data_IF_618773812670
#
_entry.id   IF_618773812670
#
_cell.length_a   1.000
_cell.length_b   1.000
_cell.length_c   1.000
_cell.angle_alpha   90.00
_cell.angle_beta   90.00
_cell.angle_gamma   90.00
#
_symmetry.space_group_name_H-M   'P 1'
#
loop_
_entity.id
_entity.type
_entity.pdbx_description
1 polymer ?
#
# COMPACT_ATOMS: atom_id res chain seq x y z
N UNK A 1 21.41 -89.86 -25.86
CA UNK A 1 22.33 -89.00 -27.00
C UNK A 1 22.87 -87.69 -26.95
N UNK A 2 24.29 -87.38 -25.72
CA UNK A 2 25.05 -86.08 -26.31
C UNK A 2 24.82 -84.93 -26.83
N UNK A 3 25.36 -83.62 -26.83
CA UNK A 3 26.40 -83.50 -26.28
C UNK A 3 26.17 -81.85 -25.87
N UNK A 4 27.19 -81.20 -24.75
CA UNK A 4 27.29 -79.75 -24.58
C UNK A 4 27.76 -78.73 -25.73
N UNK A 5 27.00 -77.71 -25.54
CA UNK A 5 27.86 -76.70 -26.10
C UNK A 5 28.23 -75.30 -25.33
N UNK A 6 29.38 -74.50 -24.83
CA UNK A 6 28.89 -73.65 -23.77
C UNK A 6 29.00 -72.18 -25.42
N UNK A 7 28.89 -71.23 -24.41
CA UNK A 7 29.37 -69.54 -25.05
C UNK A 7 28.68 -68.71 -24.21
N UNK A 8 29.07 -68.40 -22.78
CA UNK A 8 29.64 -66.74 -22.36
C UNK A 8 28.60 -65.37 -23.53
N UNK A 9 28.11 -65.10 -22.60
CA UNK A 9 28.76 -63.17 -22.14
C UNK A 9 27.52 -62.15 -21.59
N UNK A 10 28.22 -61.40 -20.96
CA UNK A 10 27.76 -60.37 -20.38
C UNK A 10 26.47 -60.11 -19.83
N UNK A 11 26.41 -59.70 -18.40
CA UNK A 11 25.33 -59.13 -17.66
C UNK A 11 25.55 -57.93 -18.02
N UNK A 12 24.46 -57.12 -18.01
CA UNK A 12 24.67 -55.44 -17.72
C UNK A 12 23.51 -55.50 -16.50
N UNK A 13 24.84 -54.80 -15.81
CA UNK A 13 23.83 -54.26 -14.45
C UNK A 13 23.03 -52.73 -14.90
N UNK A 14 21.58 -52.93 -14.52
CA UNK A 14 21.38 -52.28 -14.45
C UNK A 14 21.06 -51.14 -13.18
N UNK A 15 22.05 -49.95 -13.15
CA UNK A 15 22.15 -49.14 -12.25
C UNK A 15 20.67 -48.24 -12.43
N UNK A 16 19.92 -48.90 -11.50
CA UNK A 16 18.92 -48.05 -10.62
C UNK A 16 19.00 -46.53 -10.30
N UNK A 17 19.36 -45.25 -11.14
CA UNK A 17 19.00 -44.12 -10.40
C UNK A 17 18.07 -43.72 -9.41
N UNK A 18 18.36 -44.16 -8.52
CA UNK A 18 17.23 -43.10 -7.21
C UNK A 18 17.43 -41.85 -7.29
N UNK A 19 16.28 -41.31 -8.01
CA UNK A 19 15.99 -40.23 -8.25
C UNK A 19 15.74 -39.36 -6.81
N UNK A 20 16.62 -38.77 -6.01
CA UNK A 20 15.86 -38.44 -4.87
C UNK A 20 15.34 -37.29 -5.14
N UNK A 21 14.26 -36.89 -4.82
CA UNK A 21 12.91 -35.89 -4.95
C UNK A 21 13.70 -34.91 -3.72
N UNK A 22 14.24 -33.88 -4.60
CA UNK A 22 14.54 -32.91 -4.00
C UNK A 22 13.27 -32.22 -3.20
N UNK A 23 12.79 -32.01 -1.87
CA UNK A 23 11.57 -31.32 -1.94
C UNK A 23 12.31 -29.50 -2.22
N UNK A 24 11.43 -28.83 -2.60
CA UNK A 24 11.67 -27.73 -2.59
C UNK A 24 11.85 -27.28 -1.44
N UNK A 25 12.75 -26.38 -0.93
CA UNK A 25 13.12 -26.10 0.65
C UNK A 25 12.01 -24.92 1.12
N UNK A 26 11.43 -25.41 1.99
CA UNK A 26 10.09 -24.44 2.41
C UNK A 26 11.32 -23.43 2.64
N UNK A 27 10.56 -22.05 2.49
CA UNK A 27 10.47 -20.73 2.48
C UNK A 27 10.63 -20.59 4.32
N UNK A 28 11.83 -20.07 4.29
CA UNK A 28 11.58 -19.23 5.53
C UNK A 28 10.95 -18.13 6.17
N UNK A 29 9.81 -18.60 6.79
CA UNK A 29 9.28 -17.28 7.20
C UNK A 29 10.30 -17.26 8.75
N UNK A 30 10.14 -16.19 9.24
CA UNK A 30 10.88 -16.16 10.77
C UNK A 30 11.80 -15.10 10.56
N UNK A 31 12.02 -14.35 9.44
CA UNK A 31 12.60 -12.95 10.29
C UNK A 31 11.44 -11.98 10.87
N UNK A 32 11.52 -12.54 12.26
CA UNK A 32 10.82 -11.67 13.04
C UNK A 32 10.72 -10.11 13.24
N UNK A 33 9.46 -9.44 12.42
CA UNK A 33 9.68 -8.16 13.05
C UNK A 33 10.22 -7.44 14.11
N UNK A 34 10.79 -6.59 14.17
CA UNK A 34 11.31 -5.71 15.21
C UNK A 34 10.27 -5.42 15.87
N UNK A 35 9.17 -5.03 15.83
CA UNK A 35 7.97 -4.72 16.57
C UNK A 35 7.56 -5.98 17.35
N UNK A 36 7.44 -7.09 16.86
CA UNK A 36 7.31 -8.37 17.46
C UNK A 36 7.91 -9.16 18.39
N UNK A 37 9.15 -8.45 18.91
CA UNK A 37 10.03 -8.56 20.03
C UNK A 37 9.81 -7.64 21.16
N UNK A 38 8.86 -6.73 20.77
CA UNK A 38 8.57 -5.08 21.87
C UNK A 38 7.43 -5.84 23.18
N UNK A 39 7.79 -5.70 24.04
CA UNK A 39 7.13 -5.84 25.43
C UNK A 39 6.12 -4.22 25.74
N UNK A 40 5.06 -4.69 26.23
CA UNK A 40 4.20 -3.74 26.64
C UNK A 40 3.21 -4.02 27.94
N UNK A 41 2.97 -3.20 28.55
CA UNK A 41 2.68 -3.38 30.18
C UNK A 41 0.62 -2.85 29.72
N UNK A 42 0.31 -4.23 30.18
CA UNK A 42 -1.19 -3.96 30.25
C UNK A 42 -1.66 -3.17 31.53
N UNK A 43 -3.03 -2.63 31.25
CA UNK A 43 -3.94 -1.91 32.50
C UNK A 43 -3.46 -2.53 33.56
N UNK A 44 -3.51 -4.17 34.11
CA UNK A 44 -3.00 -4.67 35.67
C UNK A 44 -1.49 -4.64 35.63
N UNK A 45 -0.85 -4.31 34.72
CA UNK A 45 0.47 -4.23 34.79
C UNK A 45 1.52 -5.69 34.12
N UNK A 46 0.97 -6.52 33.96
CA UNK A 46 1.43 -7.49 33.37
C UNK A 46 1.86 -7.16 31.93
N UNK A 47 3.30 -8.22 31.64
CA UNK A 47 3.84 -7.84 30.11
C UNK A 47 3.29 -8.55 29.00
N UNK A 48 3.25 -8.17 28.03
CA UNK A 48 2.62 -8.80 26.79
C UNK A 48 3.86 -8.65 25.66
N UNK A 49 3.47 -9.09 25.08
CA UNK A 49 4.64 -9.13 23.80
C UNK A 49 4.00 -8.72 22.61
N UNK A 50 3.96 -7.63 21.56
CA UNK A 50 3.60 -7.17 20.68
C UNK A 50 2.84 -8.41 19.54
N UNK A 51 4.54 -9.51 19.59
CA UNK A 51 4.59 -10.59 18.35
C UNK A 51 3.31 -11.50 18.92
N UNK A 52 2.65 -11.69 20.11
CA UNK A 52 1.04 -12.21 20.43
C UNK A 52 0.13 -12.12 19.64
N UNK A 53 0.03 -10.80 18.66
CA UNK A 53 -0.50 -9.94 17.86
C UNK A 53 -0.02 -10.44 16.29
N UNK A 54 0.63 -11.06 15.67
CA UNK A 54 0.94 -11.76 14.76
C UNK A 54 0.13 -12.00 13.85
N UNK A 55 0.29 -12.06 12.98
CA UNK A 55 -0.82 -12.51 11.59
C UNK A 55 -2.10 -11.57 11.54
N UNK A 56 -2.25 -10.40 12.47
CA UNK A 56 -3.39 -9.38 12.60
C UNK A 56 -2.69 -8.11 11.83
N UNK A 57 -3.45 -7.52 11.31
CA UNK A 57 -3.36 -6.20 11.34
C UNK A 57 -3.40 -4.96 12.80
N UNK A 58 -2.96 -4.07 12.71
CA UNK A 58 -2.49 -3.82 13.79
C UNK A 58 -2.53 -2.42 13.89
N UNK A 59 -3.80 -2.02 14.49
CA UNK A 59 -3.96 0.07 14.61
C UNK A 59 -3.59 0.35 16.17
N UNK A 60 -2.22 1.42 15.91
CA UNK A 60 -1.70 1.72 17.03
C UNK A 60 -1.82 3.45 17.30
N UNK A 61 -2.77 3.27 18.77
CA UNK A 61 -2.99 4.92 19.20
C UNK A 61 -2.43 5.04 20.09
N UNK A 62 -1.87 6.49 20.46
CA UNK A 62 -1.85 6.93 21.77
C UNK A 62 -3.17 7.93 22.27
N UNK A 63 -3.52 7.61 23.20
CA UNK A 63 -5.44 8.30 23.38
C UNK A 63 -5.14 9.01 24.82
N UNK A 64 -5.78 9.90 24.73
CA UNK A 64 -6.13 10.70 26.39
C UNK A 64 -7.40 10.89 26.58
N UNK A 65 -8.14 11.49 27.46
CA UNK A 65 -9.66 11.02 27.84
C UNK A 65 -9.92 12.64 27.90
N UNK A 66 -8.92 13.68 28.57
CA UNK A 66 -9.05 15.07 28.44
C UNK A 66 -8.77 15.90 27.04
N UNK A 67 -8.41 15.19 26.23
CA UNK A 67 -8.00 15.92 24.51
C UNK A 67 -9.62 16.35 23.81
N UNK A 68 -9.36 17.25 23.26
CA UNK A 68 -10.64 17.91 22.05
C UNK A 68 -10.50 16.47 21.04
N UNK A 69 -9.92 15.84 21.25
CA UNK A 69 -10.14 14.81 19.95
C UNK A 69 -10.31 13.10 20.53
N UNK A 70 -10.55 13.58 22.37
CA UNK A 70 -11.41 12.26 22.73
C UNK A 70 -12.62 11.48 22.37
N UNK A 71 -13.35 12.61 21.47
CA UNK A 71 -14.78 11.95 20.47
C UNK A 71 -14.18 11.09 19.50
N UNK A 72 -12.78 10.93 19.27
CA UNK A 72 -12.55 9.91 18.35
C UNK A 72 -12.44 8.75 18.72
N UNK A 73 -12.87 8.50 19.81
CA UNK A 73 -13.38 7.20 20.63
C UNK A 73 -14.33 6.33 19.96
N UNK A 74 -15.67 7.06 19.64
CA UNK A 74 -16.92 6.82 19.26
C UNK A 74 -16.61 5.85 18.01
N UNK A 75 -15.77 6.66 16.81
CA UNK A 75 -15.34 6.15 15.41
C UNK A 75 -14.39 4.96 15.33
N UNK A 76 -13.67 5.32 16.48
CA UNK A 76 -12.53 4.19 16.49
C UNK A 76 -13.61 2.76 17.08
N UNK A 77 -14.43 2.81 17.85
CA UNK A 77 -15.01 1.83 18.06
C UNK A 77 -15.72 0.94 17.23
N UNK A 78 -17.03 1.92 16.28
CA UNK A 78 -17.39 1.65 15.00
C UNK A 78 -16.21 1.24 13.87
N UNK A 79 -15.25 1.74 14.23
CA UNK A 79 -14.25 1.00 13.23
C UNK A 79 -14.03 -0.42 13.64
N UNK A 80 -13.29 -0.59 15.01
CA UNK A 80 -12.72 -1.94 14.99
C UNK A 80 -14.25 -3.23 14.88
N UNK A 81 -15.40 -2.47 15.18
CA UNK A 81 -16.17 -3.69 15.40
C UNK A 81 -16.31 -3.76 13.94
N UNK A 82 -16.59 -3.38 13.35
CA UNK A 82 -16.70 -3.37 11.98
C UNK A 82 -15.75 -4.14 10.82
N UNK A 83 -14.66 -4.49 11.55
CA UNK A 83 -13.18 -4.45 11.34
C UNK A 83 -12.52 -5.94 11.90
N UNK A 84 -12.83 -6.14 13.21
CA UNK A 84 -12.26 -7.07 14.10
C UNK A 84 -12.17 -8.31 13.46
N UNK A 85 -13.72 -8.83 12.91
CA UNK A 85 -13.69 -10.26 12.39
C UNK A 85 -12.88 -10.60 11.06
N UNK A 86 -12.48 -9.52 10.39
CA UNK A 86 -11.47 -9.32 9.02
C UNK A 86 -10.48 -9.25 9.62
N UNK A 87 -10.05 -9.57 11.01
CA UNK A 87 -8.32 -9.43 11.28
C UNK A 87 -7.61 -8.04 11.91
N UNK A 88 -8.75 -7.31 11.51
CA UNK A 88 -7.69 -5.99 12.56
C UNK A 88 -8.05 -6.02 13.82
N UNK A 89 -7.23 -5.62 14.80
CA UNK A 89 -6.79 -5.25 16.15
C UNK A 89 -6.20 -3.63 16.63
N UNK A 90 -7.03 -3.17 17.03
CA UNK A 90 -6.34 -2.05 17.47
C UNK A 90 -6.11 -1.88 19.11
N UNK A 91 -4.97 -1.14 19.32
CA UNK A 91 -4.20 -1.16 20.46
C UNK A 91 -4.10 0.04 21.28
N UNK A 92 -4.84 0.52 22.05
CA UNK A 92 -4.93 1.81 22.35
C UNK A 92 -3.98 2.35 23.75
N UNK A 93 -2.94 3.06 23.93
CA UNK A 93 -1.86 3.51 24.48
C UNK A 93 -2.29 4.60 25.32
N UNK A 94 -2.91 5.05 26.40
CA UNK A 94 -3.43 6.02 27.23
C UNK A 94 -1.90 6.76 27.00
N UNK A 95 -1.46 8.40 27.41
CA UNK A 95 -0.33 9.00 27.29
C UNK A 95 -1.05 10.19 27.97
N UNK A 96 0.04 10.73 28.58
CA UNK A 96 0.24 11.96 29.46
C UNK A 96 1.25 12.79 29.34
N UNK A 97 1.99 12.96 28.06
CA UNK A 97 2.85 13.88 27.52
C UNK A 97 2.16 14.78 26.91
N UNK A 98 0.40 15.13 26.63
CA UNK A 98 0.55 16.34 25.63
C UNK A 98 -0.43 17.26 26.30
N UNK A 99 0.07 18.19 27.44
CA UNK A 99 -1.10 18.77 27.56
C UNK A 99 -1.87 17.96 28.97
N UNK A 100 -1.07 17.05 29.78
CA UNK A 100 -1.16 16.66 30.98
C UNK A 100 -2.56 16.06 31.17
N UNK A 101 -3.68 15.80 29.48
CA UNK A 101 -4.64 15.52 29.23
C UNK A 101 -5.72 13.81 29.68
N UNK A 102 -4.40 13.13 30.18
CA UNK A 102 -4.41 11.84 30.51
C UNK A 102 -3.62 11.80 31.96
N UNK A 103 -4.48 12.36 33.37
CA UNK A 103 -3.95 11.99 34.00
C UNK A 103 -4.11 10.78 35.36
N UNK A 104 -5.57 10.66 35.00
CA UNK A 104 -6.30 9.38 35.59
C UNK A 104 -5.19 8.01 35.90
N UNK A 105 -5.68 6.96 36.90
CA UNK A 105 -5.49 6.03 37.09
C UNK A 105 -5.37 5.10 36.01
N UNK A 106 -4.96 3.82 36.08
CA UNK A 106 -6.14 2.78 34.87
C UNK A 106 -6.78 2.40 34.81
N UNK A 107 -7.39 2.39 36.36
CA UNK A 107 -8.78 1.76 36.88
C UNK A 107 -9.27 2.91 35.53
N UNK A 108 -9.63 4.52 36.47
CA UNK A 108 -10.02 5.43 35.89
C UNK A 108 -10.22 5.82 34.44
N UNK A 109 -9.18 5.59 34.06
CA UNK A 109 -9.04 5.31 32.19
C UNK A 109 -10.10 4.36 31.49
N UNK A 110 -10.17 2.83 32.33
CA UNK A 110 -10.34 1.97 31.48
C UNK A 110 -12.41 2.00 31.80
N UNK A 111 -12.32 2.61 33.09
CA UNK A 111 -13.62 2.99 33.37
C UNK A 111 -14.53 4.35 32.61
N UNK A 112 -13.53 5.28 32.45
CA UNK A 112 -13.92 6.48 31.52
C UNK A 112 -13.98 5.62 29.85
N UNK A 113 -13.32 4.81 29.20
CA UNK A 113 -13.37 4.61 28.09
C UNK A 113 -14.64 3.45 27.80
N UNK A 114 -14.80 2.32 28.90
CA UNK A 114 -16.07 1.64 28.50
C UNK A 114 -17.50 2.44 28.89
N UNK A 115 -17.62 3.00 30.04
CA UNK A 115 -18.82 3.76 30.28
C UNK A 115 -19.02 5.23 29.42
N UNK A 116 -17.94 6.04 28.54
CA UNK A 116 -18.52 6.64 27.87
C UNK A 116 -18.51 6.43 26.83
N UNK A 117 -17.38 5.24 25.99
CA UNK A 117 -17.75 4.69 24.58
C UNK A 117 -17.51 3.90 24.16
N UNK A 118 -18.07 3.18 25.62
CA UNK A 118 -17.81 1.61 24.98
C UNK A 118 -16.67 0.70 24.29
N UNK A 119 -15.71 1.11 24.67
CA UNK A 119 -14.81 0.57 23.99
C UNK A 119 -14.73 -0.70 24.21
N UNK A 120 -14.24 -1.31 23.38
CA UNK A 120 -13.89 -3.31 23.50
C UNK A 120 -12.77 -3.69 22.47
N UNK A 121 -11.77 -2.35 22.12
CA UNK A 121 -10.67 -2.86 22.05
C UNK A 121 -9.33 -2.94 22.82
N UNK A 122 -8.34 -3.91 23.27
CA UNK A 122 -7.40 -3.37 23.92
C UNK A 122 -6.96 -2.03 24.27
N UNK A 123 -7.06 -1.61 25.70
CA UNK A 123 -6.11 -0.72 26.70
C UNK A 123 -5.20 -1.15 27.64
N UNK A 124 -4.07 -0.46 27.11
CA UNK A 124 -2.63 -1.04 27.80
C UNK A 124 -2.08 0.07 28.90
N UNK A 125 -1.55 -0.38 29.36
CA UNK A 125 -0.82 0.81 30.98
C UNK A 125 -0.02 2.02 30.17
N UNK A 126 -0.52 3.53 30.70
CA UNK A 126 0.08 4.36 30.43
C UNK A 126 1.50 4.59 30.01
N UNK A 127 1.66 4.87 28.87
CA UNK A 127 3.27 4.80 28.21
C UNK A 127 3.84 6.77 28.11
N UNK A 128 4.95 6.67 28.18
CA UNK A 128 5.39 8.07 27.90
C UNK A 128 5.67 7.62 25.67
N UNK A 129 5.54 8.90 25.49
CA UNK A 129 5.76 8.53 23.50
C UNK A 129 6.63 9.48 23.28
N UNK A 130 7.44 10.82 24.10
CA UNK A 130 8.48 11.66 23.73
C UNK A 130 9.15 11.65 25.25
N UNK A 131 10.58 12.38 24.82
CA UNK A 131 11.22 12.68 25.67
C UNK A 131 12.41 11.36 26.19
N UNK A 132 12.74 11.54 27.18
CA UNK A 132 13.77 10.23 27.72
C UNK A 132 13.51 9.06 28.23
N UNK A 133 12.37 9.66 28.78
CA UNK A 133 11.37 8.33 29.17
C UNK A 133 10.65 7.07 28.23
N UNK A 134 10.69 7.69 26.28
CA UNK A 134 9.78 7.47 25.55
C UNK A 134 10.08 5.98 25.60
N UNK A 135 8.66 5.04 25.70
CA UNK A 135 8.55 3.76 25.44
C UNK A 135 9.50 3.01 24.76
N UNK A 136 9.91 1.94 24.77
CA UNK A 136 10.52 0.97 23.26
C UNK A 136 9.65 0.97 21.94
N UNK A 137 8.34 0.71 22.31
CA UNK A 137 7.40 0.81 21.09
C UNK A 137 8.06 2.07 20.04
N UNK A 138 7.74 3.01 21.05
CA UNK A 138 7.06 4.72 20.85
C UNK A 138 8.91 4.92 19.75
N UNK A 139 9.71 4.28 20.60
CA UNK A 139 11.54 4.44 20.12
C UNK A 139 11.05 3.72 18.89
N UNK A 140 10.65 2.65 18.82
CA UNK A 140 10.71 2.13 17.43
C UNK A 140 9.76 2.61 16.69
N UNK A 141 8.63 2.99 16.57
CA UNK A 141 7.75 3.95 15.37
C UNK A 141 8.27 5.19 15.05
N UNK A 142 8.55 5.81 16.28
CA UNK A 142 9.21 7.48 16.30
C UNK A 142 10.35 7.48 15.44
N UNK A 143 11.63 6.57 15.57
CA UNK A 143 12.97 6.81 15.00
C UNK A 143 13.43 5.33 13.90
N UNK A 144 12.78 3.89 14.42
CA UNK A 144 13.38 3.25 13.56
C UNK A 144 12.29 2.35 12.21
N UNK A 145 11.31 2.93 12.27
CA UNK A 145 10.27 2.79 11.14
C UNK A 145 10.48 3.36 9.91
N UNK A 146 9.61 2.96 8.81
CA UNK A 146 9.83 4.17 7.87
C UNK A 146 8.70 5.47 8.03
N UNK A 147 8.11 5.32 8.68
CA UNK A 147 7.26 6.44 8.88
C UNK A 147 7.67 7.34 10.28
N UNK A 148 8.73 7.47 10.39
CA UNK A 148 9.87 7.91 12.00
C UNK A 148 9.49 9.17 11.68
N UNK A 149 9.13 9.59 12.60
CA UNK A 149 8.80 11.13 12.79
C UNK A 149 8.36 11.09 14.38
N UNK A 150 8.27 12.46 14.90
CA UNK A 150 7.80 12.35 16.47
C UNK A 150 6.49 12.27 16.63
N UNK A 151 5.80 11.71 17.44
CA UNK A 151 4.22 11.86 17.99
C UNK A 151 4.11 13.41 18.12
N UNK A 152 3.17 13.78 17.09
CA UNK A 152 2.72 15.21 17.00
C UNK A 152 2.09 15.78 18.16
N UNK A 153 0.47 14.96 18.50
CA UNK A 153 -0.22 15.60 19.66
C UNK A 153 -0.98 13.83 20.24
N UNK A 154 -1.76 14.32 21.03
CA UNK A 154 -2.65 12.59 21.28
C UNK A 154 -3.94 12.62 19.96
N UNK A 155 -4.20 11.47 19.95
CA UNK A 155 -4.42 9.90 19.19
C UNK A 155 -3.66 10.17 17.41
N UNK A 156 -2.19 10.08 17.47
CA UNK A 156 -1.33 9.95 16.49
C UNK A 156 -1.77 8.36 16.21
N UNK A 157 -2.11 8.22 14.89
CA UNK A 157 -2.01 6.20 14.72
C UNK A 157 -1.02 5.82 13.54
N UNK A 158 -1.17 4.55 14.02
CA UNK A 158 0.44 3.60 13.73
C UNK A 158 -0.82 2.41 12.58
N UNK A 159 -0.52 2.19 11.49
CA UNK A 159 -1.24 1.18 10.74
C UNK A 159 0.46 0.26 10.58
N UNK A 160 -0.05 -1.12 11.72
CA UNK A 160 0.99 -2.51 11.13
C UNK A 160 0.45 -3.35 10.33
N UNK A 161 0.93 -3.89 9.29
CA UNK A 161 0.77 -4.94 8.54
C UNK A 161 0.47 -6.17 9.53
N UNK A 162 0.31 -7.58 9.01
CA UNK A 162 -0.16 -8.97 9.58
C UNK A 162 1.40 -9.51 9.68
N UNK A 163 2.49 -8.95 9.05
CA UNK A 163 3.75 -9.65 8.89
C UNK A 163 4.28 -8.77 10.08
N UNK A 164 3.62 -7.86 10.88
CA UNK A 164 4.47 -6.57 11.52
C UNK A 164 5.36 -5.32 11.02
N UNK A 165 5.21 -5.31 9.88
CA UNK A 165 5.89 -4.28 8.97
C UNK A 165 4.51 -2.91 9.60
N UNK A 166 5.64 -1.45 9.81
CA UNK A 166 5.19 -0.41 10.07
C UNK A 166 4.52 0.04 8.81
N UNK A 167 3.15 0.32 8.17
CA UNK A 167 2.63 0.53 7.38
C UNK A 167 2.16 2.00 6.65
N UNK A 168 1.92 2.52 7.93
CA UNK A 168 1.90 4.60 7.70
C UNK A 168 1.56 5.02 9.34
N UNK A 169 1.47 5.90 9.37
CA UNK A 169 1.64 7.27 10.31
C UNK A 169 0.01 8.36 10.24
N UNK A 170 -0.94 8.09 10.78
CA UNK A 170 -1.74 9.17 10.27
C UNK A 170 -2.02 10.18 11.32
N UNK A 171 -2.03 11.58 10.76
CA UNK A 171 -1.90 12.85 12.08
C UNK A 171 -3.16 12.54 13.33
N UNK A 172 -2.99 13.10 14.13
CA UNK A 172 -4.35 13.08 15.01
C UNK A 172 -5.16 13.71 14.71
N UNK A 173 -5.82 14.36 13.97
CA UNK A 173 -6.80 14.92 13.64
C UNK A 173 -7.55 13.98 12.13
N UNK A 174 -6.68 13.30 11.59
CA UNK A 174 -7.40 12.01 10.54
C UNK A 174 -8.17 11.58 11.75
N UNK A 175 -9.59 11.60 11.03
CA UNK A 175 -10.97 11.33 11.76
C UNK A 175 -10.99 9.58 11.35
N UNK A 176 -11.61 8.17 12.47
CA UNK A 176 -11.42 7.46 12.20
C UNK A 176 -12.37 6.92 10.72
N UNK A 177 -13.24 7.96 10.41
CA UNK A 177 -13.78 7.40 9.56
C UNK A 177 -13.71 8.26 7.83
N UNK A 178 -12.19 9.37 8.29
CA UNK A 178 -11.84 9.51 6.65
C UNK A 178 -11.77 8.46 5.87
N UNK A 179 -12.34 8.76 4.71
CA UNK A 179 -12.21 7.46 3.72
C UNK A 179 -11.05 7.05 3.14
N UNK A 180 -10.19 7.62 3.25
CA UNK A 180 -8.74 6.97 3.16
C UNK A 180 -7.83 6.39 4.02
N UNK A 181 -8.40 6.82 5.38
CA UNK A 181 -7.62 6.06 6.38
C UNK A 181 -8.53 4.63 7.04
N UNK A 182 -9.85 4.36 6.19
CA UNK A 182 -10.46 3.21 6.59
C UNK A 182 -9.67 2.63 5.15
N UNK A 183 -9.74 3.32 3.90
CA UNK A 183 -9.25 2.24 2.84
C UNK A 183 -8.10 1.92 2.93
N UNK A 184 -6.88 2.86 3.88
CA UNK A 184 -5.43 2.19 4.29
C UNK A 184 -5.99 0.68 4.80
N UNK A 185 -6.72 0.86 5.90
CA UNK A 185 -6.88 -0.29 7.17
C UNK A 185 -7.41 -1.61 5.80
N UNK A 186 -8.09 -1.64 4.99
CA UNK A 186 -9.16 -2.13 4.21
C UNK A 186 -7.69 -2.83 3.13
N UNK A 187 -7.15 -2.05 2.51
CA UNK A 187 -6.07 -2.64 1.88
C UNK A 187 -5.05 -3.42 2.81
N UNK A 188 -4.86 -3.24 4.07
CA UNK A 188 -3.96 -3.85 4.78
C UNK A 188 -4.37 -5.07 4.91
N UNK A 189 -6.17 -5.02 5.42
CA UNK A 189 -6.80 -6.56 5.83
C UNK A 189 -6.88 -7.43 4.08
N UNK A 190 -6.66 -6.68 2.88
CA UNK A 190 -7.09 -7.58 2.17
C UNK A 190 -5.56 -7.97 1.58
N UNK A 191 -4.52 -7.66 1.82
CA UNK A 191 -3.18 -8.30 1.96
C UNK A 191 -3.15 -9.68 2.95
N UNK A 192 -3.48 -9.54 3.80
CA UNK A 192 -3.49 -10.65 4.72
C UNK A 192 -4.06 -11.83 4.52
N UNK A 193 -5.25 -10.99 3.98
CA UNK A 193 -6.63 -12.34 2.91
C UNK A 193 -6.05 -12.94 1.79
N UNK A 194 -4.81 -11.98 0.74
CA UNK A 194 -4.46 -12.56 -0.15
C UNK A 194 -4.70 -11.98 -1.30
N UNK A 195 -6.22 -11.59 -1.28
CA UNK A 195 -6.91 -10.27 -1.92
C UNK A 195 -6.00 -9.39 -2.61
N UNK A 196 -5.07 -8.72 -1.99
CA UNK A 196 -4.08 -7.89 -2.43
C UNK A 196 -2.90 -8.36 -2.49
N UNK A 197 -2.49 -8.71 -3.61
CA UNK A 197 -1.07 -8.68 -4.15
C UNK A 197 0.02 -8.26 -3.25
N UNK A 198 1.50 -9.64 -2.73
CA UNK A 198 2.30 -8.78 -1.70
C UNK A 198 3.28 -8.16 -2.31
N UNK A 199 3.00 -6.97 -2.75
CA UNK A 199 3.84 -6.16 -3.80
C UNK A 199 4.81 -5.33 -2.41
N UNK A 200 6.07 -4.95 -2.32
CA UNK A 200 7.14 -4.84 -1.44
C UNK A 200 6.68 -3.12 -0.73
N UNK A 201 5.44 -2.46 -1.31
CA UNK A 201 5.98 -1.42 -1.17
C UNK A 201 4.55 -0.93 0.18
N UNK A 202 4.58 -0.16 1.43
CA UNK A 202 3.96 -0.27 2.65
C UNK A 202 2.22 0.20 2.21
N UNK A 203 1.26 -0.60 2.92
CA UNK A 203 -0.44 -0.55 3.35
C UNK A 203 -0.22 0.98 3.45
N UNK A 204 -0.27 2.06 2.83
CA UNK A 204 -0.23 3.37 3.27
C UNK A 204 -1.51 3.85 2.14
N UNK A 205 -1.66 5.37 2.05
CA UNK A 205 -2.60 5.61 1.30
C UNK A 205 -1.89 5.53 0.18
N UNK A 206 -0.79 5.67 -0.68
CA UNK A 206 -1.17 4.77 -1.78
C UNK A 206 -1.97 3.40 -2.09
N UNK A 207 -1.66 2.62 -1.38
CA UNK A 207 -2.20 1.27 -1.27
C UNK A 207 -3.62 1.40 -1.19
N UNK A 208 -3.75 2.30 -0.42
CA UNK A 208 -5.82 2.64 -0.24
C UNK A 208 -5.93 3.00 -1.40
N UNK A 209 -5.65 4.01 -2.15
CA UNK A 209 -6.23 4.55 -3.10
C UNK A 209 -6.27 3.43 -4.04
N UNK A 210 -4.98 2.77 -4.36
CA UNK A 210 -5.10 1.81 -5.35
C UNK A 210 -5.68 0.74 -5.16
N UNK A 211 -5.94 -0.09 -3.80
CA UNK A 211 -6.83 -0.97 -3.66
C UNK A 211 -8.40 -0.83 -4.12
N UNK A 212 -8.94 0.71 -3.60
CA UNK A 212 -10.19 1.05 -4.09
C UNK A 212 -10.16 1.16 -5.74
N UNK A 213 -9.62 1.62 -6.37
CA UNK A 213 -8.98 1.46 -7.55
C UNK A 213 -9.73 -0.04 -8.49
N UNK A 214 -9.00 -0.61 -7.86
CA UNK A 214 -9.09 -2.45 -8.40
C UNK A 214 -10.28 -2.82 -7.91
N UNK A 215 -10.89 -2.42 -6.70
CA UNK A 215 -12.17 -2.53 -6.32
C UNK A 215 -13.47 -2.70 -7.36
N UNK A 216 -13.19 -1.00 -7.77
CA UNK A 216 -13.50 -0.68 -9.15
C UNK A 216 -13.49 -1.36 -10.20
N UNK A 217 -12.37 -1.30 -10.93
CA UNK A 217 -11.82 -1.96 -11.72
C UNK A 217 -12.51 -3.35 -11.98
N UNK A 218 -12.60 -3.84 -11.05
CA UNK A 218 -13.25 -5.80 -10.84
C UNK A 218 -14.81 -5.44 -10.77
N UNK A 219 -15.56 -4.37 -10.22
CA UNK A 219 -17.04 -4.48 -10.45
C UNK A 219 -17.11 -3.91 -11.52
N UNK A 220 -16.75 -2.92 -12.55
CA UNK A 220 -17.00 -2.74 -13.90
C UNK A 220 -16.03 -3.54 -14.94
N UNK A 221 -15.63 -4.70 -14.87
CA UNK A 221 -14.79 -5.34 -15.55
C UNK A 221 -13.78 -4.52 -16.51
N UNK A 222 -13.24 -3.73 -16.24
CA UNK A 222 -12.25 -2.71 -16.58
C UNK A 222 -10.67 -3.30 -16.20
N UNK A 223 -9.76 -2.69 -17.21
CA UNK A 223 -8.42 -2.56 -16.22
C UNK A 223 -8.20 -1.53 -15.67
N UNK A 224 -6.71 -1.17 -14.98
CA UNK A 224 -6.71 -0.46 -14.56
C UNK A 224 -5.06 0.42 -14.86
N UNK A 225 -5.74 1.61 -14.60
CA UNK A 225 -4.28 2.73 -15.23
C UNK A 225 -3.99 3.67 -14.37
N UNK A 226 -2.83 3.26 -13.45
CA UNK A 226 -1.99 3.67 -12.23
C UNK A 226 -1.36 5.04 -12.73
N UNK A 227 -1.83 6.50 -12.53
CA UNK A 227 -1.13 7.57 -12.61
C UNK A 227 0.06 8.14 -11.24
N UNK A 228 1.07 7.98 -11.61
CA UNK A 228 1.99 9.00 -10.59
C UNK A 228 2.04 9.53 -10.81
N UNK A 229 1.60 10.86 -10.40
CA UNK A 229 1.39 12.19 -10.34
C UNK A 229 2.16 13.19 -9.45
N UNK A 230 1.98 14.42 -9.20
CA UNK A 230 2.25 15.63 -8.13
C UNK A 230 1.57 16.81 -8.77
N UNK A 231 1.05 17.76 -7.68
CA UNK A 231 0.46 19.08 -7.64
C UNK A 231 1.44 20.03 -8.32
N UNK A 232 2.59 20.05 -8.39
CA UNK A 232 3.51 20.85 -9.11
C UNK A 232 4.08 20.53 -10.33
N UNK A 233 3.74 19.18 -10.73
CA UNK A 233 4.29 18.69 -11.83
C UNK A 233 3.30 19.37 -12.97
N UNK A 234 3.89 20.17 -13.66
CA UNK A 234 3.14 20.83 -14.62
C UNK A 234 3.41 19.52 -16.71
N UNK A 235 3.91 18.75 -16.54
CA UNK A 235 3.60 17.40 -17.47
C UNK A 235 2.26 16.61 -16.58
N UNK A 236 2.17 16.40 -15.78
CA UNK A 236 1.28 15.65 -15.19
C UNK A 236 -0.28 16.23 -15.59
N UNK A 237 -0.26 17.45 -15.11
CA UNK A 237 -1.09 18.75 -15.75
C UNK A 237 -1.54 18.32 -17.01
N UNK A 238 -0.94 18.12 -17.77
CA UNK A 238 -1.09 18.38 -19.26
C UNK A 238 -1.83 16.75 -19.86
N UNK A 239 -1.06 15.70 -19.25
CA UNK A 239 -2.13 14.53 -19.22
C UNK A 239 -3.40 14.89 -19.09
N UNK A 240 -3.78 15.19 -17.81
CA UNK A 240 -4.88 14.53 -17.07
C UNK A 240 -5.58 16.28 -17.85
N UNK A 241 -5.28 17.10 -18.48
CA UNK A 241 -6.11 18.10 -19.55
C UNK A 241 -6.35 17.66 -20.61
N UNK A 242 -5.73 16.64 -21.16
CA UNK A 242 -5.74 15.82 -22.33
C UNK A 242 -6.17 14.61 -22.23
N UNK A 243 -6.44 13.55 -21.32
CA UNK A 243 -7.31 12.39 -21.11
C UNK A 243 -8.87 13.27 -20.80
N UNK A 244 -8.81 14.31 -20.65
CA UNK A 244 -10.42 14.70 -19.96
C UNK A 244 -11.25 15.39 -21.12
N UNK A 245 -10.22 15.52 -22.45
CA UNK A 245 -10.55 15.94 -23.75
C UNK A 245 -11.77 15.42 -23.71
N UNK A 246 -13.09 15.65 -24.79
CA UNK A 246 -14.15 15.18 -24.89
C UNK A 246 -14.14 13.78 -26.36
N UNK A 247 -13.40 14.05 -26.79
CA UNK A 247 -12.63 12.65 -27.89
C UNK A 247 -12.05 11.79 -26.95
N UNK A 248 -11.23 11.92 -25.79
CA UNK A 248 -10.01 10.84 -25.82
C UNK A 248 -11.05 10.45 -24.06
N UNK A 249 -11.94 11.07 -23.34
CA UNK A 249 -12.20 10.81 -21.94
C UNK A 249 -13.29 9.65 -22.02
N UNK A 250 -13.97 9.46 -23.06
CA UNK A 250 -15.12 8.42 -23.60
C UNK A 250 -14.06 7.01 -23.79
N UNK A 251 -12.89 7.07 -24.61
CA UNK A 251 -12.15 5.94 -24.63
C UNK A 251 -11.40 5.60 -23.40
N UNK A 252 -10.62 6.25 -22.76
CA UNK A 252 -10.28 5.67 -21.81
C UNK A 252 -11.41 5.04 -20.82
N UNK A 253 -12.30 5.75 -20.65
CA UNK A 253 -13.06 5.21 -19.19
C UNK A 253 -14.05 4.06 -19.74
N UNK A 254 -13.73 4.14 -20.84
CA UNK A 254 -14.11 2.38 -21.58
C UNK A 254 -13.16 1.11 -21.49
N UNK A 255 -12.11 1.54 -21.43
CA UNK A 255 -10.83 0.48 -21.03
C UNK A 255 -10.44 0.41 -19.91
N UNK A 256 -10.14 1.28 -19.14
CA UNK A 256 -9.97 1.89 -17.89
C UNK A 256 -10.64 2.29 -16.63
N UNK A 257 -10.35 2.12 -15.61
CA UNK A 257 -10.14 3.13 -14.49
C UNK A 257 -8.86 3.79 -14.39
N UNK A 258 -8.92 5.12 -14.05
CA UNK A 258 -7.85 5.69 -14.01
C UNK A 258 -8.04 5.85 -12.51
N UNK A 259 -6.93 5.51 -11.92
CA UNK A 259 -6.39 6.24 -10.68
C UNK A 259 -5.11 7.61 -10.48
N UNK A 260 -4.90 7.91 -10.03
CA UNK A 260 -4.05 8.94 -9.54
C UNK A 260 -3.26 8.79 -8.02
N UNK A 261 -1.89 8.62 -8.19
CA UNK A 261 -1.18 8.51 -6.80
C UNK A 261 -0.54 9.86 -6.88
N UNK A 262 -1.05 10.67 -6.03
CA UNK A 262 -0.32 12.03 -5.54
C UNK A 262 0.70 11.82 -5.43
N UNK A 263 2.04 11.71 -5.68
CA UNK A 263 3.50 11.91 -4.20
C UNK A 263 3.70 12.62 -3.74
N UNK A 264 3.45 13.79 -3.84
CA UNK A 264 3.46 14.82 -2.77
C UNK A 264 2.58 15.22 -1.59
N UNK A 265 1.54 14.13 -2.24
CA UNK A 265 0.32 14.59 -1.27
C UNK A 265 -0.21 13.13 -0.48
N UNK A 266 0.33 12.01 -0.94
CA UNK A 266 0.53 10.76 -0.32
C UNK A 266 2.04 10.72 0.25
N UNK A 267 1.72 10.23 1.38
CA UNK A 267 2.81 9.78 2.75
C UNK A 267 4.13 8.88 1.81
N UNK A 268 2.90 7.69 1.32
CA UNK A 268 3.96 7.12 0.84
C UNK A 268 4.29 6.74 -0.91
N UNK A 269 3.36 7.88 -1.14
CA UNK A 269 3.39 7.97 -2.66
C UNK A 269 4.78 7.71 -3.05
N UNK A 270 5.82 8.49 -2.89
CA UNK A 270 6.87 8.44 -3.59
C UNK A 270 7.88 6.56 -3.40
N UNK A 271 7.48 6.20 -2.30
CA UNK A 271 8.09 4.92 -2.20
C UNK A 271 6.88 3.92 -3.53
N UNK A 272 6.00 4.54 -3.62
CA UNK A 272 5.23 3.64 -4.47
C UNK A 272 5.70 3.51 -5.84
N UNK A 273 5.82 5.00 -6.29
CA UNK A 273 6.51 5.36 -7.25
C UNK A 273 8.07 4.60 -7.93
N UNK A 274 9.07 4.81 -6.51
CA UNK A 274 9.84 3.92 -7.09
C UNK A 274 9.79 2.49 -6.86
N UNK A 275 9.13 1.98 -6.17
CA UNK A 275 8.89 0.68 -6.84
C UNK A 275 7.89 0.30 -7.95
N UNK A 276 7.21 1.30 -8.48
CA UNK A 276 7.05 1.00 -9.66
C UNK A 276 7.82 0.84 -10.61
N UNK A 277 9.00 2.28 -10.37
CA UNK A 277 9.73 2.07 -11.50
C UNK A 277 11.04 1.30 -11.67
N UNK A 278 11.49 0.83 -10.26
CA UNK A 278 12.12 -0.35 -10.18
C UNK A 278 13.61 -0.05 -9.61
N UNK A 279 13.95 1.41 -8.83
CA UNK A 279 14.37 2.15 -8.12
C UNK A 279 15.30 3.21 -9.03
N UNK A 280 14.46 3.04 -10.97
CA UNK A 280 15.09 3.82 -11.60
C UNK A 280 14.27 5.19 -11.75
N UNK A 281 15.64 5.96 -11.44
CA UNK A 281 15.44 7.72 -11.69
C UNK A 281 14.55 8.02 -12.36
N UNK A 282 13.15 8.35 -12.47
CA UNK A 282 12.27 8.74 -13.85
C UNK A 282 11.44 10.09 -13.30
N UNK A 283 11.37 10.78 -14.11
CA UNK A 283 9.97 11.96 -14.12
C UNK A 283 9.03 11.30 -13.67
N UNK A 284 7.70 12.66 -13.63
CA UNK A 284 6.58 12.30 -13.63
C UNK A 284 5.68 13.04 -14.51
N UNK A 285 4.65 12.47 -15.35
CA UNK A 285 3.66 11.44 -14.60
C UNK A 285 4.71 10.11 -15.27
N UNK A 286 4.27 9.21 -14.46
CA UNK A 286 4.73 7.76 -14.42
C UNK A 286 3.11 6.61 -14.61
N UNK A 287 3.38 5.69 -15.66
CA UNK A 287 1.89 5.09 -15.89
C UNK A 287 2.41 3.66 -15.78
N UNK A 288 1.18 2.72 -14.90
CA UNK A 288 1.67 1.15 -15.16
C UNK A 288 -0.13 1.02 -15.64
N UNK A 289 -0.01 0.31 -16.53
CA UNK A 289 -1.10 -0.58 -16.44
C UNK A 289 -0.65 -1.80 -15.99
N UNK A 290 -2.50 -2.28 -15.36
CA UNK A 290 -2.61 -3.36 -14.91
C UNK A 290 -3.83 -4.35 -15.52
N UNK A 291 -3.70 -5.51 -15.70
CA UNK A 291 -4.77 -6.35 -16.09
C UNK A 291 -5.46 -6.88 -14.54
N UNK A 292 -6.70 -7.30 -15.20
CA UNK A 292 -7.74 -7.93 -13.73
C UNK A 292 -7.06 -8.16 -12.60
N UNK A 293 -6.49 -9.25 -12.64
CA UNK A 293 -5.46 -9.90 -11.06
C UNK A 293 -4.86 -8.74 -10.68
N UNK A 294 -4.31 -7.46 -10.97
CA UNK A 294 -3.40 -6.22 -10.62
C UNK A 294 -2.39 -6.92 -11.19
N UNK A 295 -1.40 -7.35 -11.85
CA UNK A 295 0.28 -7.38 -12.23
C UNK A 295 0.04 -6.55 -13.34
N UNK A 296 1.06 -5.55 -13.35
CA UNK A 296 1.44 -4.44 -14.64
C UNK A 296 1.67 -5.64 -15.51
N UNK A 297 1.41 -4.83 -16.99
CA UNK A 297 1.42 -5.51 -17.89
C UNK A 297 2.40 -4.93 -18.71
N UNK A 298 1.91 -3.10 -19.03
CA UNK A 298 3.01 -2.47 -19.04
C UNK A 298 3.29 -0.89 -18.32
N UNK A 299 4.77 -0.25 -18.59
CA UNK A 299 4.49 0.66 -17.99
C UNK A 299 4.81 1.95 -18.56
N UNK A 300 5.92 3.37 -18.32
CA UNK A 300 6.02 4.28 -19.50
C UNK A 300 7.66 3.92 -19.70
N UNK A 301 7.97 2.68 -19.09
CA UNK A 301 9.37 2.06 -20.00
C UNK A 301 9.69 1.73 -20.81
N UNK A 302 8.02 1.09 -21.40
CA UNK A 302 8.18 -0.11 -22.49
C UNK A 302 8.31 0.76 -23.79
N UNK A 303 8.95 0.08 -24.80
CA UNK A 303 8.75 0.62 -26.39
C UNK A 303 10.28 1.29 -25.96
N UNK A 304 11.08 1.89 -25.37
CA UNK A 304 12.13 2.98 -25.45
C UNK A 304 13.10 3.35 -24.15
N UNK A 305 14.33 4.19 -24.18
CA UNK A 305 14.75 4.43 -22.91
C UNK A 305 13.98 5.52 -22.34
N UNK A 306 14.57 5.22 -20.97
CA UNK A 306 13.36 6.37 -20.22
C UNK A 306 12.05 6.34 -19.78
N UNK A 307 11.57 7.51 -19.08
CA UNK A 307 10.07 7.67 -19.00
C UNK A 307 9.29 8.05 -20.42
N UNK A 308 8.30 7.65 -20.58
CA UNK A 308 7.70 8.61 -21.52
C UNK A 308 6.77 9.35 -21.27
N UNK A 309 6.35 10.15 -20.09
CA UNK A 309 5.42 11.09 -19.64
C UNK A 309 4.83 11.83 -19.97
N UNK A 310 4.01 13.06 -20.11
CA UNK A 310 3.21 12.81 -20.86
C UNK A 310 3.42 12.66 -22.56
N UNK A 311 2.71 12.00 -23.40
CA UNK A 311 3.61 12.27 -24.81
C UNK A 311 3.63 13.15 -25.43
N UNK A 312 4.85 13.97 -25.97
CA UNK A 312 4.94 15.29 -25.99
C UNK A 312 5.44 15.67 -27.66
N UNK A 313 6.45 14.42 -27.89
CA UNK A 313 7.18 14.36 -29.17
C UNK A 313 6.22 13.30 -29.61
N UNK A 314 6.64 13.16 -31.38
CA UNK A 314 6.24 12.19 -31.96
C UNK A 314 6.79 11.03 -32.07
N UNK A 315 8.15 10.75 -31.62
CA UNK A 315 8.30 9.41 -30.58
C UNK A 315 8.04 8.86 -30.12
N UNK A 316 7.62 9.93 -28.43
CA UNK A 316 6.86 9.38 -27.59
C UNK A 316 5.78 9.30 -27.94
N UNK A 317 4.79 9.97 -28.68
CA UNK A 317 3.32 9.42 -29.12
C UNK A 317 3.61 8.18 -29.77
N UNK A 318 3.88 7.95 -30.36
CA UNK A 318 4.83 6.42 -31.40
C UNK A 318 4.58 5.46 -30.36
N UNK A 319 5.38 5.33 -29.53
CA UNK A 319 5.86 4.80 -28.47
C UNK A 319 4.46 4.41 -27.34
N UNK A 320 3.65 5.65 -27.10
CA UNK A 320 2.80 5.20 -26.50
C UNK A 320 1.73 4.84 -27.42
N UNK A 321 1.16 4.65 -28.45
CA UNK A 321 0.72 4.25 -29.26
C UNK A 321 0.70 2.70 -29.33
N UNK A 322 2.10 2.29 -29.35
CA UNK A 322 2.49 1.04 -29.22
C UNK A 322 1.78 0.58 -27.73
N UNK A 323 2.23 0.88 -26.68
CA UNK A 323 1.72 0.43 -25.45
C UNK A 323 -0.01 0.46 -25.09
N UNK A 324 -0.60 1.21 -25.75
CA UNK A 324 -2.38 1.41 -26.11
C UNK A 324 -2.40 0.36 -27.07
N UNK A 325 -1.96 -0.17 -28.01
CA UNK A 325 -2.13 -1.61 -28.86
C UNK A 325 -1.88 -2.70 -27.86
N UNK A 326 -1.31 -2.97 -26.63
CA UNK A 326 -0.70 -3.86 -26.21
C UNK A 326 -1.62 -3.87 -24.54
N UNK A 327 -2.10 -2.74 -24.74
CA UNK A 327 -2.98 -3.01 -22.89
C UNK A 327 -4.54 -2.21 -23.21
N UNK A 328 -5.02 -2.08 -24.16
CA UNK A 328 -6.46 -1.49 -24.87
C UNK A 328 -6.97 -2.13 -25.90
N UNK A 329 -8.36 -2.32 -26.18
CA UNK A 329 -9.38 -3.28 -27.38
C UNK A 329 -9.74 -1.76 -27.98
N UNK A 330 -8.60 -0.92 -28.57
CA UNK A 330 -9.06 0.26 -29.23
C UNK A 330 -8.69 -0.27 -30.48
N UNK A 331 -9.79 -0.10 -31.74
CA UNK A 331 -9.24 0.31 -33.00
C UNK A 331 -8.51 0.72 -33.57
N UNK A 332 -8.26 0.51 -34.76
CA UNK A 332 -6.78 1.32 -35.19
C UNK A 332 -7.37 2.80 -35.30
N UNK A 333 -8.27 3.35 -36.29
CA UNK A 333 -8.98 4.36 -36.09
C UNK A 333 -9.17 5.43 -34.71
N UNK A 334 -9.66 4.87 -33.81
CA UNK A 334 -9.37 5.01 -32.04
C UNK A 334 -8.04 5.62 -31.93
N UNK A 335 -6.92 4.92 -31.97
CA UNK A 335 -5.99 5.23 -31.45
C UNK A 335 -4.99 6.14 -32.54
N UNK A 336 -5.23 5.99 -33.40
CA UNK A 336 -5.17 6.96 -34.26
C UNK A 336 -5.42 8.41 -33.75
N UNK A 337 -6.78 8.05 -33.48
CA UNK A 337 -7.62 9.31 -32.95
C UNK A 337 -7.01 9.89 -31.70
N UNK A 338 -6.90 9.19 -30.96
CA UNK A 338 -5.72 9.20 -29.87
C UNK A 338 -5.04 10.06 -30.12
N UNK A 339 -4.02 9.64 -30.61
CA UNK A 339 -2.29 10.27 -31.28
C UNK A 339 -2.12 12.04 -32.03
N UNK A 340 -3.80 11.84 -33.06
CA UNK A 340 -3.64 12.83 -33.82
C UNK A 340 -4.51 13.85 -32.29
N UNK A 341 -5.48 13.83 -31.56
CA UNK A 341 -6.01 14.72 -30.06
C UNK A 341 -4.63 15.18 -29.85
N UNK A 342 -4.19 14.07 -29.23
CA UNK A 342 -2.48 14.46 -28.60
C UNK A 342 -1.85 15.61 -29.23
N UNK A 343 -1.44 15.45 -30.25
CA UNK A 343 -1.17 16.30 -31.49
C UNK A 343 -1.59 17.62 -31.44
N UNK A 344 -2.84 17.63 -31.52
CA UNK A 344 -3.56 18.79 -31.88
C UNK A 344 -3.55 19.52 -30.39
N UNK A 345 -3.76 18.81 -28.87
CA UNK A 345 -3.53 19.49 -27.75
C UNK A 345 -2.39 20.37 -27.65
N UNK A 346 -1.05 19.38 -27.79
CA UNK A 346 -0.11 20.32 -27.98
C UNK A 346 0.20 21.15 -28.72
N UNK A 347 -0.18 21.68 -29.88
CA UNK A 347 -0.30 22.68 -30.60
C UNK A 347 -1.22 23.74 -30.30
N UNK A 348 -1.91 23.54 -29.63
CA UNK A 348 -3.04 24.56 -28.71
C UNK A 348 -2.25 24.80 -27.43
N UNK A 349 -1.52 24.21 -26.77
CA UNK A 349 -0.89 24.87 -25.79
C UNK A 349 0.52 25.47 -25.73
N UNK A 350 1.33 25.21 -27.00
CA UNK A 350 2.20 25.87 -27.49
C UNK A 350 1.80 27.21 -28.53
N UNK A 351 0.39 27.34 -28.69
CA UNK A 351 0.37 28.83 -29.46
C UNK A 351 0.17 29.65 -28.17
N UNK A 352 -0.43 29.29 -26.86
CA UNK A 352 -0.82 29.82 -26.17
C UNK A 352 0.43 30.83 -24.63
N UNK A 353 1.84 29.94 -25.28
CA UNK A 353 2.75 30.27 -24.26
C UNK A 353 3.36 31.76 -24.68
N UNK A 354 3.72 32.46 -23.89
CA UNK A 354 4.20 33.69 -24.14
C UNK A 354 5.61 33.40 -25.21
N UNK A 355 5.30 34.08 -25.90
CA UNK A 355 6.95 34.13 -26.92
C UNK A 355 7.60 35.33 -26.15
N UNK A 356 8.46 34.26 -25.68
CA UNK A 356 10.02 34.77 -25.72
C UNK A 356 10.96 35.84 -26.04
#
# INVERSE_FOLDING_TARGET
>A
MNLLCQTTARGASALLAALAMTSPAAFSQDAKAPLHAIEVATMDGTSKRLGDYAGKVLLIVNVASQCGLTPQYTGMQKLYASHAAKGLELLAFPCNDFGAQEPGTHEEIQKFCKDKYEVSFPLFAKVAVKGEQTAPLYKYLTQESPVAGPVRWNFQKYLIGHDGAVLAAFDPRTAPDDPRFVAAIDAALARQSGELAPDKVSAGFAAAIYWKAQQQAAQEKKKLLVDYSADWCGWCKRFDAWTQRPAVKPLFAREFVMVTIPTDHTPDGQAWLEAATKGKSSGIPFFQWMDERGRAVADSFDGGEGNIGCPWSDEERTRFEGILKKVAKFSDEERKLLMDDLAAFKAEVESKAPKK
#
